data_IF_804487627182
#
_entry.id   IF_804487627182
#
_cell.length_a   1.000
_cell.length_b   1.000
_cell.length_c   1.000
_cell.angle_alpha   90.00
_cell.angle_beta   90.00
_cell.angle_gamma   90.00
#
_symmetry.space_group_name_H-M   'P 1'
#
loop_
_entity.id
_entity.type
_entity.pdbx_description
1 polymer ?
#
# COMPACT_ATOMS: atom_id res chain seq x y z
N UNK A 1 2.20 1.43 -13.14
CA UNK A 1 1.09 0.45 -12.35
C UNK A 1 2.48 -0.48 -12.22
N UNK A 2 3.40 -1.87 -13.05
CA UNK A 2 3.77 -2.77 -12.34
C UNK A 2 4.74 -2.62 -11.23
N UNK A 3 5.32 -1.53 -11.46
CA UNK A 3 6.52 -1.28 -10.36
C UNK A 3 5.99 -1.05 -8.45
N UNK A 4 5.03 -0.52 -9.02
CA UNK A 4 3.96 -0.31 -7.22
C UNK A 4 3.79 -1.96 -6.87
N UNK A 5 3.44 -2.69 -7.96
CA UNK A 5 2.98 -3.94 -6.85
C UNK A 5 3.87 -4.46 -6.84
N UNK A 6 4.60 -4.42 -7.93
CA UNK A 6 5.95 -5.33 -7.42
C UNK A 6 7.64 -4.88 -5.94
N UNK A 7 6.84 -3.99 -5.91
CA UNK A 7 7.76 -3.36 -4.70
C UNK A 7 6.61 -3.71 -3.17
N UNK A 8 5.33 -3.76 -3.54
CA UNK A 8 4.53 -4.06 -2.11
C UNK A 8 4.68 -5.55 -1.98
N UNK A 9 4.38 -6.38 -3.26
CA UNK A 9 4.37 -7.48 -3.10
C UNK A 9 6.06 -7.83 -2.35
N UNK A 10 7.21 -7.65 -2.85
CA UNK A 10 8.44 -7.49 -2.31
C UNK A 10 8.83 -7.46 -0.85
N UNK A 11 7.98 -6.26 -0.47
CA UNK A 11 7.79 -5.91 0.83
C UNK A 11 7.18 -6.35 1.77
N UNK A 12 6.32 -7.18 0.85
CA UNK A 12 4.89 -8.24 1.89
C UNK A 12 5.82 -9.40 2.74
N UNK A 13 6.89 -9.82 1.70
CA UNK A 13 7.39 -10.87 2.48
C UNK A 13 8.65 -10.71 3.49
N UNK A 14 8.95 -9.24 3.75
CA UNK A 14 9.70 -8.59 4.93
C UNK A 14 8.86 -7.38 5.95
N UNK A 15 7.72 -7.18 5.60
CA UNK A 15 6.98 -6.61 6.36
C UNK A 15 5.57 -7.72 6.80
N UNK A 16 5.13 -7.36 7.68
CA UNK A 16 3.99 -8.31 8.42
C UNK A 16 2.78 -8.19 7.71
N UNK A 17 2.96 -7.75 6.04
CA UNK A 17 1.38 -7.82 5.57
C UNK A 17 0.74 -9.00 5.18
N UNK A 18 -0.05 -9.17 5.43
CA UNK A 18 -1.10 -10.34 5.40
C UNK A 18 -1.95 -10.17 3.54
N UNK A 19 -2.41 -8.95 3.20
CA UNK A 19 -2.75 -8.65 1.89
C UNK A 19 -2.93 -6.93 1.34
N UNK A 20 -2.54 -7.11 -0.08
CA UNK A 20 -2.44 -6.20 -1.10
C UNK A 20 -3.95 -6.20 -1.72
N UNK A 21 -4.49 -5.38 -1.69
CA UNK A 21 -6.09 -4.84 -2.34
C UNK A 21 -5.52 -3.60 -3.48
N UNK A 22 -5.11 -3.65 -5.25
CA UNK A 22 -4.75 -2.16 -5.64
C UNK A 22 -6.57 -2.15 -5.95
N UNK A 23 -7.09 -1.21 -6.27
CA UNK A 23 -7.57 -0.56 -6.81
C UNK A 23 -7.67 0.50 -7.82
N UNK A 24 -8.46 1.13 -8.26
CA UNK A 24 -8.44 2.33 -9.57
C UNK A 24 -7.57 3.31 -8.99
N UNK A 25 -7.26 4.01 -10.23
CA UNK A 25 -6.67 5.65 -9.74
C UNK A 25 -5.63 5.35 -9.27
N UNK A 26 -4.73 4.50 -9.19
CA UNK A 26 -3.22 3.94 -8.28
C UNK A 26 -3.29 4.28 -7.13
N UNK A 27 -4.32 3.34 -6.61
CA UNK A 27 -4.93 2.89 -5.34
C UNK A 27 -4.42 2.01 -4.73
N UNK A 28 -3.73 1.98 -3.20
CA UNK A 28 -3.90 0.26 -2.79
C UNK A 28 -4.09 0.58 -1.76
N UNK A 29 -4.88 -0.61 -0.80
CA UNK A 29 -4.59 -0.57 0.88
C UNK A 29 -3.87 -2.25 0.95
N UNK A 30 -3.08 -2.27 2.29
CA UNK A 30 -2.43 -2.96 2.28
C UNK A 30 -2.10 -2.93 4.26
N UNK A 31 -2.76 -3.96 3.82
CA UNK A 31 -3.73 -5.02 5.22
C UNK A 31 -2.18 -5.56 5.77
N UNK A 32 -2.24 -4.96 7.23
CA UNK A 32 -0.85 -5.63 7.75
C UNK A 32 -1.06 -6.65 9.13
N UNK A 33 -0.75 -7.09 9.89
CA UNK A 33 -1.36 -8.05 11.23
C UNK A 33 -1.66 -7.25 12.11
N UNK A 34 -2.47 -7.64 13.11
CA UNK A 34 -3.58 -6.57 13.44
C UNK A 34 -4.58 -6.17 13.55
N UNK A 35 -5.10 -6.10 12.29
CA UNK A 35 -6.13 -5.58 11.23
C UNK A 35 -5.77 -3.84 11.23
N UNK A 36 -4.38 -3.27 11.17
CA UNK A 36 -3.85 -2.32 10.52
C UNK A 36 -3.80 -2.39 9.37
N UNK A 37 -4.35 -1.06 8.70
CA UNK A 37 -4.62 -0.90 7.34
C UNK A 37 -3.79 -0.09 7.00
N UNK A 38 -2.90 0.26 5.65
CA UNK A 38 -2.34 1.70 4.88
C UNK A 38 -2.66 1.74 4.08
N UNK A 39 -3.90 3.29 3.45
CA UNK A 39 -3.62 3.53 2.42
C UNK A 39 -2.38 3.82 1.95
N UNK A 40 -2.07 3.70 0.24
CA UNK A 40 -1.16 3.65 -0.36
C UNK A 40 -1.58 4.43 -2.02
N UNK A 41 -0.81 5.15 -1.97
CA UNK A 41 -1.54 6.28 -3.12
C UNK A 41 -0.44 6.40 -4.11
N UNK A 42 -0.62 6.55 -5.68
CA UNK A 42 0.41 6.90 -6.92
C UNK A 42 0.21 8.40 -6.96
N UNK A 43 1.32 8.96 -7.19
CA UNK A 43 1.06 10.32 -7.18
C UNK A 43 2.28 10.45 -8.55
N UNK A 44 1.58 10.71 -10.14
CA UNK A 44 2.23 10.15 -11.50
C UNK A 44 3.02 11.51 -11.21
N UNK A 45 2.75 12.78 -11.28
CA UNK A 45 3.40 14.14 -11.75
C UNK A 45 4.72 14.10 -10.66
N UNK A 46 4.65 13.21 -9.80
CA UNK A 46 6.10 13.53 -8.71
C UNK A 46 6.92 12.16 -8.55
N UNK A 47 6.33 10.97 -9.00
CA UNK A 47 6.81 10.11 -8.74
C UNK A 47 7.08 9.58 -7.45
N UNK A 48 6.05 10.02 -6.32
CA UNK A 48 6.03 9.68 -5.26
C UNK A 48 4.73 8.72 -4.87
N UNK A 49 4.80 8.44 -3.50
CA UNK A 49 3.99 7.78 -2.95
C UNK A 49 3.55 8.17 -1.89
N UNK A 50 2.30 8.16 -1.71
CA UNK A 50 1.45 8.58 -0.19
C UNK A 50 1.22 7.49 0.37
N UNK A 51 1.64 7.27 1.48
CA UNK A 51 1.06 6.71 2.09
C UNK A 51 0.43 6.98 4.17
N UNK A 52 -1.29 6.62 4.04
CA UNK A 52 -1.45 7.06 4.82
C UNK A 52 -2.08 5.86 5.74
N UNK A 53 -2.15 5.36 7.27
CA UNK A 53 -2.41 5.04 8.24
C UNK A 53 -3.58 5.44 8.93
N UNK A 54 -5.19 5.06 8.74
CA UNK A 54 -5.77 5.13 9.98
C UNK A 54 -5.76 5.31 11.16
N UNK A 55 -5.60 6.07 12.31
CA UNK A 55 -5.27 5.74 13.80
C UNK A 55 -6.33 5.17 14.11
N UNK A 56 -6.73 3.88 15.17
CA UNK A 56 -7.78 3.79 15.63
C UNK A 56 -8.46 5.04 16.16
N UNK A 57 -9.73 5.26 16.33
CA UNK A 57 -10.68 6.21 17.25
C UNK A 57 -10.86 6.00 18.22
#
# INVERSE_FOLDING_TARGET
MDKVNTLLIELGNTLDIERVTAYDYQMWTVYMSAGKEIEVQGLDEREELLLQSSLPR
#
